data_IF_341404867716
#
_entry.id   IF_341404867716
#
_cell.length_a   1.000
_cell.length_b   1.000
_cell.length_c   1.000
_cell.angle_alpha   90.00
_cell.angle_beta   90.00
_cell.angle_gamma   90.00
#
_symmetry.space_group_name_H-M   'P 1'
#
loop_
_entity.id
_entity.type
_entity.pdbx_description
1 polymer ?
#
# COMPACT_ATOMS: atom_id res chain seq x y z
N UNK A 1 -8.43 0.55 -21.40
CA UNK A 1 -7.19 1.57 -21.42
C UNK A 1 -6.85 2.20 -20.37
N UNK A 2 -5.13 2.02 -19.35
CA UNK A 2 -5.16 2.56 -18.37
C UNK A 2 -5.52 4.37 -18.31
N UNK A 3 -5.61 4.24 -17.18
CA UNK A 3 -6.48 5.85 -16.44
C UNK A 3 -5.24 6.99 -16.57
N UNK A 4 -5.93 8.16 -17.54
CA UNK A 4 -4.54 9.00 -17.74
C UNK A 4 -5.10 10.63 -17.15
N UNK A 5 -4.58 11.23 -15.85
CA UNK A 5 -5.06 12.34 -15.70
C UNK A 5 -5.01 13.73 -17.19
N UNK A 6 -3.82 13.52 -17.50
CA UNK A 6 -3.88 14.53 -18.83
C UNK A 6 -5.28 14.77 -19.95
N UNK A 7 -5.99 13.89 -20.05
CA UNK A 7 -6.99 13.36 -21.14
C UNK A 7 -8.31 13.53 -20.20
N UNK A 8 -7.97 13.23 -19.04
CA UNK A 8 -9.10 12.78 -17.87
C UNK A 8 -10.37 14.65 -18.42
N UNK A 9 -11.23 14.24 -19.31
CA UNK A 9 -12.22 15.09 -19.21
C UNK A 9 -13.85 14.81 -19.16
N UNK A 10 -14.28 14.34 -18.11
CA UNK A 10 -15.95 13.61 -17.77
C UNK A 10 -16.64 15.38 -18.20
N UNK A 11 -17.83 14.61 -18.65
CA UNK A 11 -18.82 15.61 -19.31
C UNK A 11 -19.92 15.36 -18.79
N UNK A 12 -20.20 14.01 -17.95
CA UNK A 12 -21.37 14.03 -16.92
C UNK A 12 -20.21 13.82 -15.73
N UNK A 13 -21.87 13.67 -14.48
CA UNK A 13 -21.44 13.14 -13.20
C UNK A 13 -20.94 11.59 -13.30
N UNK A 14 -21.68 11.03 -14.00
CA UNK A 14 -21.27 9.03 -13.82
C UNK A 14 -19.87 9.12 -14.56
N UNK A 15 -19.69 9.84 -15.92
CA UNK A 15 -18.11 9.37 -16.26
C UNK A 15 -17.25 9.99 -15.66
N UNK A 16 -17.19 10.87 -14.06
CA UNK A 16 -16.52 11.74 -13.47
C UNK A 16 -16.17 10.85 -12.60
N UNK A 17 -17.16 9.96 -12.18
CA UNK A 17 -17.31 8.70 -10.63
C UNK A 17 -16.39 7.83 -11.40
N UNK A 18 -16.71 7.45 -12.57
CA UNK A 18 -16.07 6.09 -13.03
C UNK A 18 -14.63 6.33 -13.08
N UNK A 19 -14.30 7.48 -13.99
CA UNK A 19 -12.83 7.94 -13.61
C UNK A 19 -12.02 7.55 -12.24
N UNK A 20 -12.55 8.52 -11.40
CA UNK A 20 -12.53 8.34 -10.09
C UNK A 20 -12.17 7.33 -9.60
N UNK A 21 -12.84 6.39 -9.77
CA UNK A 21 -12.72 4.80 -9.51
C UNK A 21 -11.70 4.12 -10.06
N UNK A 22 -11.53 4.38 -11.85
CA UNK A 22 -10.75 3.57 -12.22
C UNK A 22 -8.91 4.44 -11.71
N UNK A 23 -9.53 5.64 -11.52
CA UNK A 23 -7.99 6.26 -11.31
C UNK A 23 -7.60 5.79 -9.81
N UNK A 24 -8.30 5.55 -9.15
CA UNK A 24 -8.32 4.82 -7.42
C UNK A 24 -8.01 3.46 -7.23
N UNK A 25 -8.77 2.56 -8.34
CA UNK A 25 -7.95 1.36 -8.49
C UNK A 25 -6.97 0.84 -8.82
N UNK A 26 -6.03 1.84 -9.56
CA UNK A 26 -4.84 1.31 -9.78
C UNK A 26 -3.69 2.21 -8.24
N UNK A 27 -4.33 3.24 -7.64
CA UNK A 27 -3.58 3.55 -6.74
C UNK A 27 -3.97 2.60 -5.49
N UNK A 28 -4.99 1.80 -5.13
CA UNK A 28 -5.33 0.97 -4.37
C UNK A 28 -4.86 -0.30 -4.57
N UNK A 29 -4.65 -0.64 -5.70
CA UNK A 29 -4.29 -2.40 -6.06
C UNK A 29 -2.51 -2.19 -6.13
N UNK A 30 -1.96 -1.11 -6.29
CA UNK A 30 -0.54 -0.62 -6.25
C UNK A 30 -0.14 -1.40 -4.37
N UNK A 31 -0.80 -0.14 -3.61
CA UNK A 31 -0.33 -0.41 -2.23
C UNK A 31 -0.87 -1.79 -1.74
N UNK A 32 -1.78 -2.33 -2.39
CA UNK A 32 -2.29 -3.99 -1.82
C UNK A 32 -1.39 -5.07 -2.40
N UNK A 33 -1.01 -4.47 -3.41
CA UNK A 33 0.38 -5.43 -4.02
C UNK A 33 1.58 -5.78 -3.34
N UNK A 34 1.77 -4.31 -3.22
CA UNK A 34 3.42 -4.29 -2.04
C UNK A 34 3.26 -4.66 -0.79
N UNK A 35 1.71 -4.85 0.02
CA UNK A 35 1.53 -5.09 1.64
C UNK A 35 1.07 -6.73 1.61
N UNK A 36 1.05 -7.36 0.49
CA UNK A 36 0.67 -9.00 0.42
C UNK A 36 2.11 -9.11 -0.09
N UNK A 37 2.95 -8.51 -0.81
CA UNK A 37 4.43 -8.77 -0.88
C UNK A 37 5.31 -9.01 0.17
N UNK A 38 4.67 -7.69 1.36
CA UNK A 38 5.79 -7.35 2.37
C UNK A 38 5.26 -8.76 3.52
N UNK A 39 3.88 -8.60 3.87
CA UNK A 39 3.25 -9.42 4.05
C UNK A 39 3.72 -10.86 4.64
N UNK A 40 3.76 -11.49 2.77
CA UNK A 40 4.07 -12.83 2.50
C UNK A 40 5.84 -12.77 3.02
N UNK A 41 6.83 -11.99 2.58
CA UNK A 41 7.90 -12.13 3.00
C UNK A 41 8.24 -12.21 4.71
N UNK A 42 7.35 -11.66 5.17
CA UNK A 42 7.66 -11.65 6.85
C UNK A 42 7.22 -12.87 7.54
N UNK A 43 6.09 -13.37 7.14
CA UNK A 43 5.32 -15.01 7.51
C UNK A 43 5.96 -16.00 6.80
N UNK A 44 7.19 -16.00 5.96
CA UNK A 44 7.99 -16.67 5.07
C UNK A 44 9.14 -16.96 6.54
N UNK A 45 9.65 -15.65 6.51
CA UNK A 45 10.75 -15.69 7.56
C UNK A 45 10.56 -16.36 9.37
N UNK A 46 9.36 -16.04 9.67
CA UNK A 46 8.85 -15.87 10.40
C UNK A 46 8.47 -18.08 10.87
N UNK A 47 8.03 -18.54 9.12
CA UNK A 47 8.09 -20.09 9.55
C UNK A 47 9.08 -20.35 8.82
N UNK A 48 10.54 -19.80 8.41
CA UNK A 48 11.71 -20.69 8.43
C UNK A 48 12.25 -20.65 9.58
N UNK A 49 12.43 -19.42 10.54
CA UNK A 49 12.76 -19.10 12.13
C UNK A 49 12.04 -20.42 12.98
N UNK A 50 10.39 -20.40 12.72
CA UNK A 50 10.02 -21.75 13.46
C UNK A 50 10.55 -22.75 13.37
N UNK A 51 10.61 -23.37 12.09
CA UNK A 51 10.96 -24.51 11.91
C UNK A 51 12.64 -24.95 12.18
N UNK A 52 13.30 -23.70 11.85
CA UNK A 52 14.73 -23.88 12.42
C UNK A 52 14.74 -23.93 13.74
N UNK A 53 14.08 -23.51 14.67
CA UNK A 53 14.21 -23.36 16.08
C UNK A 53 13.68 -24.81 16.79
N UNK A 54 12.27 -25.45 16.05
CA UNK A 54 12.35 -26.74 16.47
C UNK A 54 12.91 -27.79 16.04
N UNK A 55 13.93 -27.90 14.78
CA UNK A 55 14.74 -28.81 14.27
C UNK A 55 16.19 -28.59 15.14
N UNK A 56 16.48 -27.45 16.05
CA UNK A 56 17.68 -27.17 16.68
C UNK A 56 17.08 -27.95 18.67
N UNK A 57 15.96 -27.36 18.79
CA UNK A 57 14.95 -27.97 20.07
C UNK A 57 15.33 -30.22 19.69
N UNK A 58 14.94 -30.24 18.94
CA UNK A 58 15.23 -31.96 18.73
C UNK A 58 16.46 -32.30 18.68
N UNK A 59 16.99 -32.02 17.71
CA UNK A 59 18.57 -32.56 17.78
C UNK A 59 19.50 -31.79 19.16
N UNK A 60 18.88 -31.05 20.38
CA UNK A 60 18.71 -30.83 21.70
C UNK A 60 20.27 -29.59 21.69
N UNK A 61 20.20 -29.09 20.30
CA UNK A 61 21.29 -27.74 19.97
C UNK A 61 20.73 -26.66 20.91
N UNK A 62 19.66 -26.09 21.24
CA UNK A 62 18.94 -25.08 21.85
C UNK A 62 18.09 -25.85 23.67
N UNK A 63 17.47 -25.49 24.17
CA UNK A 63 17.06 -25.59 25.44
C UNK A 63 15.49 -25.33 25.21
N UNK A 64 14.65 -25.50 25.75
CA UNK A 64 13.36 -25.53 25.99
C UNK A 64 13.02 -23.65 26.22
N UNK A 65 14.14 -23.46 26.89
CA UNK A 65 13.62 -21.84 27.45
C UNK A 65 14.30 -21.07 26.33
N UNK A 66 15.44 -21.54 25.63
CA UNK A 66 15.65 -21.00 24.77
C UNK A 66 15.02 -20.95 23.38
N UNK A 67 14.12 -21.46 23.43
CA UNK A 67 12.93 -21.76 22.01
C UNK A 67 11.89 -20.90 22.51
N UNK A 68 11.55 -20.95 23.90
CA UNK A 68 10.64 -20.07 24.48
C UNK A 68 10.42 -18.58 24.26
N UNK A 69 12.13 -17.70 24.78
CA UNK A 69 12.48 -17.00 23.91
C UNK A 69 12.63 -16.20 22.30
N UNK A 70 13.03 -17.59 21.75
CA UNK A 70 13.18 -16.97 20.53
C UNK A 70 11.37 -16.89 19.84
N UNK A 71 10.47 -17.50 20.48
CA UNK A 71 9.43 -17.79 19.74
C UNK A 71 8.64 -16.17 20.48
N UNK A 72 8.92 -15.94 21.66
CA UNK A 72 8.54 -14.34 22.18
C UNK A 72 8.82 -13.18 21.13
N UNK A 73 10.66 -13.60 20.80
CA UNK A 73 11.14 -12.45 20.14
C UNK A 73 10.43 -12.13 18.46
N UNK A 74 9.96 -13.29 17.58
CA UNK A 74 9.14 -13.56 16.49
C UNK A 74 7.86 -12.97 16.70
N UNK A 75 7.58 -13.17 17.63
CA UNK A 75 6.11 -12.66 17.75
C UNK A 75 6.56 -10.94 18.04
N UNK A 76 7.16 -10.54 18.64
CA UNK A 76 7.29 -9.03 18.69
C UNK A 76 7.85 -8.62 17.70
N UNK A 77 8.18 -9.08 16.66
CA UNK A 77 9.30 -8.89 15.48
C UNK A 77 8.08 -8.47 14.00
N UNK A 78 6.87 -9.51 14.54
CA UNK A 78 6.06 -10.06 13.81
C UNK A 78 5.12 -8.65 14.12
N UNK A 79 4.72 -8.28 15.51
CA UNK A 79 3.81 -7.40 15.67
C UNK A 79 4.41 -5.77 15.35
N UNK A 80 5.83 -5.79 15.41
CA UNK A 80 6.24 -4.47 14.70
C UNK A 80 6.21 -3.98 13.23
N UNK A 81 6.35 -5.23 12.23
CA UNK A 81 5.56 -4.97 10.92
C UNK A 81 4.34 -4.67 10.92
N UNK A 82 2.70 -5.37 11.63
CA UNK A 82 1.98 -5.03 11.81
C UNK A 82 1.80 -3.39 11.81
N UNK A 83 2.69 -2.95 12.44
CA UNK A 83 2.39 -1.61 12.94
C UNK A 83 2.80 -0.55 11.96
N UNK A 84 4.21 -0.94 10.89
CA UNK A 84 4.35 -0.08 9.93
C UNK A 84 3.56 -0.55 8.94
N UNK A 85 2.44 -1.58 8.61
CA UNK A 85 1.43 -2.08 7.96
C UNK A 85 0.35 -0.86 8.17
N UNK A 86 0.07 -0.40 9.01
CA UNK A 86 -0.81 0.14 9.78
C UNK A 86 -0.28 1.85 9.36
N UNK A 87 0.61 1.84 9.48
CA UNK A 87 1.60 3.38 8.98
C UNK A 87 1.43 3.21 7.15
N UNK A 88 1.47 2.33 6.64
CA UNK A 88 1.32 2.40 5.56
C UNK A 88 -0.42 2.23 4.87
N UNK A 89 -1.03 1.74 5.70
CA UNK A 89 -2.79 1.88 5.04
C UNK A 89 -2.75 3.84 5.67
N UNK A 90 -2.26 4.47 6.42
CA UNK A 90 -2.40 5.71 6.72
C UNK A 90 -1.82 6.52 5.38
N UNK A 91 -0.64 5.98 4.67
CA UNK A 91 -0.39 6.62 3.59
C UNK A 91 -1.08 6.10 2.46
N UNK A 92 -1.97 5.46 2.35
CA UNK A 92 -2.76 5.00 1.43
C UNK A 92 -4.27 5.84 1.54
N UNK A 93 -4.70 6.51 2.60
CA UNK A 93 -5.86 7.28 2.60
C UNK A 93 -5.74 8.71 2.18
N UNK A 94 -4.23 9.15 2.50
CA UNK A 94 -3.81 10.24 1.77
C UNK A 94 -3.47 10.33 0.38
N UNK A 95 -3.12 9.20 -0.25
CA UNK A 95 -2.89 9.03 -1.37
C UNK A 95 -4.41 8.50 -1.90
N UNK A 96 -5.10 7.86 -1.67
CA UNK A 96 -6.62 8.17 -1.62
C UNK A 96 -7.16 9.74 -2.35
N UNK A 97 -7.11 10.70 -1.18
CA UNK A 97 -7.27 11.74 -0.79
C UNK A 97 -6.80 12.60 -2.38
N UNK A 98 -5.62 12.49 -2.31
CA UNK A 98 -4.99 13.23 -3.41
C UNK A 98 -4.69 12.82 -4.81
N UNK A 99 -5.67 11.76 -4.96
CA UNK A 99 -5.41 10.53 -6.12
C UNK A 99 -6.86 11.97 -6.78
N UNK A 100 -7.91 11.81 -5.52
CA UNK A 100 -9.59 12.32 -6.05
C UNK A 100 -9.02 13.67 -6.48
N UNK A 101 -8.40 14.55 -5.62
CA UNK A 101 -8.49 15.90 -5.77
C UNK A 101 -7.19 16.36 -7.00
N UNK A 102 -6.78 15.25 -7.32
CA UNK A 102 -5.86 15.82 -8.15
C UNK A 102 -6.70 15.54 -9.83
N UNK A 103 -7.40 14.39 -9.95
CA UNK A 103 -8.54 14.16 -10.87
C UNK A 103 -9.12 15.32 -11.35
N UNK A 104 -9.37 15.82 -9.95
CA UNK A 104 -10.66 16.97 -10.31
C UNK A 104 -10.06 18.20 -10.34
N UNK A 105 -8.43 18.45 -10.02
CA UNK A 105 -8.11 19.41 -10.79
C UNK A 105 -7.23 19.46 -12.29
N UNK A 106 -7.63 18.33 -12.62
CA UNK A 106 -7.11 17.92 -14.03
C UNK A 106 -8.43 18.03 -15.02
N UNK A 107 -9.90 17.28 -14.60
CA UNK A 107 -11.08 17.81 -15.01
C UNK A 107 -11.25 19.52 -15.10
N UNK A 108 -11.31 19.42 -13.82
CA UNK A 108 -11.08 21.54 -14.53
C UNK A 108 -10.31 21.87 -15.84
N UNK A 109 -9.10 21.64 -14.88
CA UNK A 109 -8.03 22.18 -16.30
C UNK A 109 -8.44 21.99 -18.03
N UNK A 110 -8.65 20.72 -17.83
CA UNK A 110 -8.62 20.13 -19.19
C UNK A 110 -10.00 20.52 -19.84
N UNK A 111 -11.03 21.24 -19.04
CA UNK A 111 -12.32 21.72 -19.79
C UNK A 111 -11.79 23.28 -19.82
N UNK A 112 -11.45 24.10 -18.69
CA UNK A 112 -10.89 25.60 -18.53
C UNK A 112 -9.88 26.29 -19.02
N UNK A 113 -8.88 25.80 -19.25
CA UNK A 113 -7.25 25.84 -19.42
C UNK A 113 -6.73 26.12 -17.76
N UNK A 114 -7.66 26.80 -16.35
CA UNK A 114 -7.56 26.68 -15.20
C UNK A 114 -6.81 26.06 -14.63
N UNK A 115 -5.75 26.07 -14.01
CA UNK A 115 -4.71 25.01 -13.11
C UNK A 115 -5.67 25.94 -11.08
N UNK A 116 -6.65 25.39 -10.64
CA UNK A 116 -6.73 25.81 -9.57
C UNK A 116 -6.54 25.14 -8.20
N UNK A 117 -5.55 23.72 -9.09
CA UNK A 117 -4.65 22.77 -7.96
C UNK A 117 -3.23 22.68 -8.58
N UNK A 118 -2.17 24.03 -8.62
CA UNK A 118 -1.00 23.69 -9.07
C UNK A 118 -0.25 22.95 -8.17
N UNK A 119 -0.61 22.33 -6.78
CA UNK A 119 0.48 21.20 -6.07
C UNK A 119 0.25 20.18 -6.42
N UNK A 120 -0.60 19.94 -7.29
CA UNK A 120 -1.70 18.29 -7.61
C UNK A 120 -1.05 18.08 -9.22
N UNK A 121 -1.74 19.53 -9.41
CA UNK A 121 -1.72 19.53 -11.29
C UNK A 121 -0.63 20.03 -12.43
N UNK A 122 0.81 19.20 -12.61
CA UNK A 122 1.56 19.60 -12.98
C UNK A 122 1.71 20.05 -14.60
N UNK A 123 1.25 20.33 -15.18
CA UNK A 123 0.90 20.07 -17.10
C UNK A 123 2.54 20.19 -17.09
N UNK A 124 2.84 19.13 -18.56
CA UNK A 124 4.08 19.22 -18.89
C UNK A 124 3.89 20.36 -20.15
N UNK A 125 4.91 21.11 -20.04
CA UNK A 125 5.04 22.33 -21.32
C UNK A 125 4.89 21.59 -22.83
#
# INVERSE_FOLDING_TARGET
MAFTFESFKPSTVDAFVDGLIEALKASVGDWFNTVQVDLRGQLEIVAQEALQTKQALAESRITEEREKRLHRLHRLAFQNTLIEMRLAAFRLLQQVVDTVFKAVGWAIYNHTGINLAPALVMPKP
#
